data_IF_588476217992
#
_entry.id   IF_588476217992
#
_cell.length_a   1.000
_cell.length_b   1.000
_cell.length_c   1.000
_cell.angle_alpha   90.00
_cell.angle_beta   90.00
_cell.angle_gamma   90.00
#
_symmetry.space_group_name_H-M   'P 1'
#
loop_
_entity.id
_entity.type
_entity.pdbx_description
1 polymer ?
#
# COMPACT_ATOMS: atom_id res chain seq x y z
N UNK A 1 -62.99 -45.54 17.80
CA UNK A 1 -62.11 -45.24 16.29
C UNK A 1 -61.85 -43.80 16.32
N UNK A 2 -61.13 -43.54 16.55
CA UNK A 2 -60.65 -42.23 16.98
C UNK A 2 -58.69 -42.29 17.03
N UNK A 3 -58.27 -42.21 15.70
CA UNK A 3 -56.88 -42.12 15.87
C UNK A 3 -55.88 -41.00 15.91
N UNK A 4 -55.01 -41.39 16.92
CA UNK A 4 -54.42 -39.73 17.74
C UNK A 4 -53.32 -39.59 16.54
N UNK A 5 -53.00 -38.68 15.66
CA UNK A 5 -52.18 -38.49 14.76
C UNK A 5 -51.16 -37.77 15.57
N UNK A 6 -49.42 -37.95 15.64
CA UNK A 6 -48.46 -37.53 15.71
C UNK A 6 -48.03 -36.60 15.30
N UNK A 7 -48.07 -35.00 15.48
CA UNK A 7 -47.04 -34.57 13.99
C UNK A 7 -45.86 -34.66 14.77
N UNK A 8 -44.58 -34.96 13.45
CA UNK A 8 -43.69 -34.61 13.77
C UNK A 8 -42.89 -33.75 13.06
N UNK A 9 -42.65 -32.33 13.94
CA UNK A 9 -41.76 -31.69 13.02
C UNK A 9 -40.14 -31.71 12.36
N UNK A 10 -40.12 -31.74 11.46
CA UNK A 10 -39.59 -31.60 10.43
C UNK A 10 -38.85 -30.05 10.80
N UNK A 11 -37.65 -30.32 11.70
CA UNK A 11 -36.60 -29.18 11.51
C UNK A 11 -35.79 -29.37 10.60
N UNK A 12 -36.20 -28.09 9.63
CA UNK A 12 -35.15 -28.24 8.67
C UNK A 12 -33.77 -26.61 9.06
N UNK A 13 -32.69 -27.64 9.32
CA UNK A 13 -31.68 -26.83 9.46
C UNK A 13 -31.17 -25.83 7.78
N UNK A 14 -31.67 -24.88 8.66
CA UNK A 14 -31.16 -23.88 7.88
C UNK A 14 -29.30 -23.69 7.26
N UNK A 15 -28.99 -24.18 6.07
CA UNK A 15 -27.78 -24.03 5.82
C UNK A 15 -26.92 -22.66 5.88
N UNK A 16 -26.68 -22.76 7.38
CA UNK A 16 -24.85 -22.03 7.69
C UNK A 16 -24.15 -21.54 6.38
N UNK A 17 -24.71 -20.64 5.31
CA UNK A 17 -23.55 -19.77 4.60
C UNK A 17 -22.01 -19.70 5.31
N UNK A 18 -20.90 -19.94 4.66
CA UNK A 18 -20.05 -19.70 5.51
C UNK A 18 -19.46 -18.46 5.10
N UNK A 19 -20.35 -18.08 3.57
CA UNK A 19 -19.80 -16.50 3.36
C UNK A 19 -21.06 -15.58 4.10
N UNK A 20 -21.92 -15.97 4.71
CA UNK A 20 -22.75 -14.71 5.42
C UNK A 20 -21.62 -14.60 7.01
N UNK A 21 -21.05 -16.19 7.61
CA UNK A 21 -20.17 -15.63 8.49
C UNK A 21 -19.11 -14.62 8.46
N UNK A 22 -18.83 -14.74 7.35
CA UNK A 22 -17.25 -13.53 7.13
C UNK A 22 -17.78 -11.89 7.11
N UNK A 23 -19.07 -11.73 7.18
CA UNK A 23 -19.39 -11.13 6.95
C UNK A 23 -19.27 -9.48 7.84
N UNK A 24 -19.32 -9.68 9.06
CA UNK A 24 -18.97 -9.04 10.61
C UNK A 24 -18.00 -9.12 11.07
N UNK A 25 -16.91 -9.50 10.74
CA UNK A 25 -15.69 -9.21 11.71
C UNK A 25 -14.97 -8.13 11.34
N UNK A 26 -15.06 -7.02 9.89
CA UNK A 26 -14.22 -5.87 9.73
C UNK A 26 -15.40 -5.17 9.19
N UNK A 27 -14.78 -3.95 10.37
CA UNK A 27 -15.80 -2.88 10.21
C UNK A 27 -14.56 -1.28 9.71
N UNK A 28 -15.11 -0.53 9.17
CA UNK A 28 -14.62 1.03 9.00
C UNK A 28 -15.01 1.94 9.67
N UNK A 29 -14.38 2.52 10.59
CA UNK A 29 -14.43 3.83 11.12
C UNK A 29 -14.38 5.06 10.65
N UNK A 30 -14.95 5.82 10.52
CA UNK A 30 -14.50 7.37 9.61
C UNK A 30 -13.86 7.64 11.16
N UNK A 31 -12.77 8.23 11.12
CA UNK A 31 -11.98 9.46 12.29
C UNK A 31 -11.83 10.61 11.99
N UNK A 32 -11.88 11.04 10.76
CA UNK A 32 -11.74 12.04 10.45
C UNK A 32 -12.40 12.87 8.75
N UNK A 33 -13.44 13.37 8.77
CA UNK A 33 -13.28 14.27 7.73
C UNK A 33 -12.31 15.17 7.15
N UNK A 34 -11.80 15.78 8.17
CA UNK A 34 -10.63 16.62 7.42
C UNK A 34 -9.89 16.81 8.57
N UNK A 35 -9.06 16.09 8.34
CA UNK A 35 -7.36 16.08 8.44
C UNK A 35 -6.96 17.49 8.48
N UNK A 36 -6.04 18.23 9.29
CA UNK A 36 -5.13 19.01 9.28
C UNK A 36 -4.15 19.50 8.29
N UNK A 37 -3.87 18.52 7.53
CA UNK A 37 -2.73 18.41 6.21
C UNK A 37 -4.10 18.85 5.06
N UNK A 38 -3.35 19.39 4.27
CA UNK A 38 -3.93 19.34 2.72
C UNK A 38 -4.25 18.33 2.30
N UNK A 39 -5.30 18.31 1.48
CA UNK A 39 -5.63 17.43 0.45
C UNK A 39 -4.08 17.01 -0.56
N UNK A 40 -4.24 15.32 -0.69
CA UNK A 40 -2.78 15.13 -1.14
C UNK A 40 -3.21 13.74 -1.98
N UNK A 41 -2.31 13.59 -3.12
CA UNK A 41 -2.25 12.25 -3.67
C UNK A 41 -0.76 11.30 -3.24
N UNK A 42 -0.80 10.37 -3.12
CA UNK A 42 1.04 9.56 -3.38
C UNK A 42 1.77 10.13 -2.37
N UNK A 43 1.34 10.65 -1.07
CA UNK A 43 1.97 10.79 -0.05
C UNK A 43 2.20 9.63 0.96
N UNK A 44 3.62 9.89 1.56
CA UNK A 44 3.65 8.52 1.99
C UNK A 44 3.48 8.37 3.25
N UNK A 45 3.45 7.10 3.92
CA UNK A 45 2.66 6.95 5.55
C UNK A 45 3.40 5.87 5.79
N UNK A 46 3.64 6.15 7.34
CA UNK A 46 4.23 5.27 7.79
C UNK A 46 3.64 4.90 9.33
N UNK A 47 3.76 4.04 9.60
CA UNK A 47 3.53 3.71 11.35
C UNK A 47 5.01 3.41 12.36
N UNK A 48 5.29 4.48 12.92
CA UNK A 48 6.83 4.43 13.42
C UNK A 48 6.69 5.37 14.82
N UNK A 49 7.79 4.78 15.75
CA UNK A 49 7.63 5.26 17.24
C UNK A 49 6.32 5.39 17.80
N UNK A 50 5.15 4.72 18.28
CA UNK A 50 4.01 4.63 17.79
C UNK A 50 2.79 6.03 17.38
N UNK A 51 3.22 6.04 16.19
CA UNK A 51 2.45 7.47 15.49
C UNK A 51 2.53 7.06 14.01
N UNK A 52 1.14 7.55 13.90
CA UNK A 52 1.10 7.86 11.73
C UNK A 52 2.16 8.81 11.82
N UNK A 53 2.68 8.56 10.32
CA UNK A 53 3.77 9.70 10.02
C UNK A 53 3.09 9.90 8.77
N UNK A 54 2.86 11.50 8.18
CA UNK A 54 2.30 11.42 6.80
C UNK A 54 3.63 12.39 6.26
N UNK A 55 4.02 11.64 4.50
CA UNK A 55 5.12 12.57 4.16
C UNK A 55 4.61 12.95 2.72
N UNK A 56 5.19 14.26 2.34
CA UNK A 56 4.94 15.43 0.90
C UNK A 56 3.52 14.66 0.64
N UNK A 57 3.48 14.69 -1.13
CA UNK A 57 2.51 14.42 -1.64
C UNK A 57 2.33 15.27 -2.77
N UNK A 58 1.34 15.05 -3.34
CA UNK A 58 0.72 16.09 -4.50
C UNK A 58 -0.10 16.40 -5.09
N UNK A 59 -0.42 17.93 -5.51
CA UNK A 59 -1.72 18.54 -5.38
C UNK A 59 -2.03 19.62 -6.75
N UNK A 60 -2.07 19.46 -7.75
CA UNK A 60 -2.27 20.10 -8.68
C UNK A 60 -2.96 21.09 -8.62
N UNK A 61 -3.76 21.26 -7.82
CA UNK A 61 -5.59 22.54 -8.31
C UNK A 61 -4.86 23.66 -7.92
N UNK A 62 -5.33 24.51 -8.24
CA UNK A 62 -4.57 26.04 -8.21
C UNK A 62 -4.82 26.79 -6.87
N UNK A 63 -5.74 26.55 -6.22
CA UNK A 63 -6.43 27.03 -5.15
C UNK A 63 -5.45 25.90 -4.03
N UNK A 64 -5.10 25.28 -4.07
CA UNK A 64 -3.81 24.08 -3.26
C UNK A 64 -2.26 25.10 -3.39
N UNK A 65 -2.65 25.57 -3.91
CA UNK A 65 -0.86 26.20 -3.94
C UNK A 65 0.03 27.27 -2.49
N UNK A 66 -1.29 27.36 -1.94
CA UNK A 66 -0.73 27.96 -0.66
C UNK A 66 0.56 26.52 0.25
N UNK A 67 -0.08 25.39 -0.34
CA UNK A 67 0.16 24.04 0.61
C UNK A 67 1.35 23.40 -0.55
N UNK A 68 0.94 23.56 -1.63
CA UNK A 68 1.37 22.60 -2.85
C UNK A 68 2.02 23.66 -3.96
N UNK A 69 3.32 24.62 -3.46
CA UNK A 69 3.52 26.05 -4.59
C UNK A 69 3.96 25.37 -5.75
N UNK A 70 5.05 24.06 -5.50
CA UNK A 70 5.54 23.40 -6.68
C UNK A 70 4.76 22.22 -6.96
N UNK A 71 3.33 21.64 -7.14
CA UNK A 71 2.51 20.79 -7.40
C UNK A 71 3.04 19.83 -6.11
N UNK A 72 4.21 19.33 -6.01
CA UNK A 72 4.73 18.52 -4.59
C UNK A 72 4.85 19.22 -3.64
N UNK A 73 5.08 18.67 -2.25
CA UNK A 73 5.25 19.03 -1.19
C UNK A 73 6.68 18.68 -0.42
N UNK A 74 6.85 19.00 0.95
CA UNK A 74 8.21 18.39 1.42
C UNK A 74 8.19 18.27 2.90
N UNK A 75 6.50 18.71 3.51
CA UNK A 75 6.35 18.48 4.61
C UNK A 75 6.05 17.36 5.38
N UNK A 76 6.12 17.44 6.39
CA UNK A 76 5.81 15.97 7.43
C UNK A 76 5.07 16.03 8.68
N UNK A 77 3.76 15.59 8.92
CA UNK A 77 3.00 15.55 9.56
C UNK A 77 3.10 13.98 10.38
N UNK A 78 2.37 13.77 12.03
CA UNK A 78 2.46 13.14 12.93
C UNK A 78 1.09 13.23 13.36
N UNK A 79 0.64 11.89 13.96
CA UNK A 79 -0.34 11.81 14.86
C UNK A 79 -0.30 10.37 15.35
N UNK A 80 -0.71 10.04 16.30
CA UNK A 80 -1.44 9.08 17.23
C UNK A 80 -2.92 8.55 16.87
N UNK A 81 -3.52 9.27 16.66
CA UNK A 81 -4.85 8.65 16.84
C UNK A 81 -5.63 9.12 15.01
N UNK A 82 -4.83 10.18 14.30
CA UNK A 82 -5.55 9.78 12.84
C UNK A 82 -6.29 11.29 13.00
N UNK A 83 -6.86 11.60 14.07
CA UNK A 83 -8.14 12.45 13.96
C UNK A 83 -7.09 14.11 14.04
N UNK A 84 -6.11 14.58 14.77
CA UNK A 84 -5.50 15.30 14.72
C UNK A 84 -3.52 15.04 14.81
N UNK A 85 -3.43 16.00 13.97
CA UNK A 85 -2.12 15.82 13.08
C UNK A 85 -1.65 17.24 13.56
N UNK A 86 -0.33 16.88 13.76
CA UNK A 86 0.57 17.85 14.13
C UNK A 86 1.67 18.09 12.90
N UNK A 87 2.13 19.44 12.33
CA UNK A 87 2.68 19.73 11.50
C UNK A 87 4.08 19.66 12.08
N UNK A 88 5.58 18.51 11.88
CA UNK A 88 6.49 18.07 12.33
C UNK A 88 7.80 19.37 11.84
N UNK A 89 7.48 19.26 10.42
CA UNK A 89 8.50 19.99 9.75
C UNK A 89 7.80 20.63 8.46
N UNK A 90 7.70 21.87 8.55
CA UNK A 90 6.85 22.86 7.27
C UNK A 90 7.36 22.20 5.90
N UNK A 91 6.96 22.94 5.06
CA UNK A 91 7.67 22.93 3.58
C UNK A 91 8.31 23.79 3.58
N UNK A 92 9.72 23.33 3.16
CA UNK A 92 11.20 24.21 2.87
C UNK A 92 10.86 24.20 0.85
N UNK A 93 10.21 22.60 0.07
CA UNK A 93 10.19 23.22 -1.60
C UNK A 93 9.03 24.14 -1.93
N UNK A 94 9.90 25.17 -1.72
CA UNK A 94 8.82 26.41 -2.05
C UNK A 94 9.25 26.95 -3.51
N UNK A 95 9.72 27.00 -4.23
CA UNK A 95 10.65 27.81 -5.11
C UNK A 95 11.32 26.82 -5.26
N UNK A 96 12.14 27.88 -6.62
CA UNK A 96 13.32 27.43 -7.42
C UNK A 96 14.75 27.61 -7.04
N UNK A 97 14.61 28.44 -6.08
CA UNK A 97 16.18 28.17 -5.12
C UNK A 97 16.19 27.45 -4.14
N UNK A 98 15.48 26.49 -3.98
CA UNK A 98 15.28 25.24 -2.74
C UNK A 98 16.92 24.41 -3.24
N UNK A 99 17.27 24.81 -2.12
CA UNK A 99 18.87 23.60 -2.02
C UNK A 99 18.27 21.94 -1.54
N UNK A 100 18.21 21.46 -2.71
CA UNK A 100 18.44 19.88 -2.75
C UNK A 100 19.65 18.81 -2.08
N UNK A 101 20.53 19.69 -1.18
CA UNK A 101 21.19 19.02 -0.09
C UNK A 101 21.22 19.42 0.93
N UNK A 102 20.60 20.76 1.36
CA UNK A 102 20.07 20.86 2.72
C UNK A 102 18.52 20.09 3.05
N UNK A 103 18.14 19.90 2.34
CA UNK A 103 16.40 18.69 1.98
C UNK A 103 16.07 18.12 1.12
N UNK A 104 15.16 17.29 1.50
CA UNK A 104 14.24 16.48 0.04
C UNK A 104 13.33 17.40 -0.70
N UNK A 105 13.75 17.00 -1.86
CA UNK A 105 12.53 18.25 -3.26
C UNK A 105 11.21 17.06 -2.62
N UNK A 106 10.35 17.65 -2.80
CA UNK A 106 8.77 17.52 -2.47
C UNK A 106 8.66 16.16 -3.87
N UNK A 107 7.82 15.55 -3.37
CA UNK A 107 7.64 14.38 -4.04
C UNK A 107 6.13 13.43 -3.67
N UNK A 108 5.87 13.02 -4.63
CA UNK A 108 4.76 11.56 -4.91
C UNK A 108 5.26 10.38 -4.66
N UNK A 109 4.79 8.94 -4.50
CA UNK A 109 4.87 7.53 -5.04
C UNK A 109 5.86 7.38 -5.04
N UNK A 110 6.92 7.85 -3.66
CA UNK A 110 8.63 7.39 -3.59
C UNK A 110 8.18 5.86 -2.56
N UNK A 111 9.56 5.83 -2.67
CA UNK A 111 9.75 4.36 -1.84
C UNK A 111 9.81 5.23 -0.14
N UNK A 112 8.83 4.72 0.65
CA UNK A 112 8.01 4.75 2.10
C UNK A 112 8.98 3.49 2.49
N UNK A 113 9.66 3.56 4.13
CA UNK A 113 9.81 3.05 4.70
C UNK A 113 10.04 2.87 6.38
N UNK A 114 10.32 1.99 7.23
CA UNK A 114 10.15 2.07 8.64
C UNK A 114 12.27 1.09 8.57
N UNK A 115 13.05 1.52 8.30
CA UNK A 115 14.26 0.41 8.69
C UNK A 115 15.05 0.68 9.47
N UNK A 116 15.79 -0.08 10.03
CA UNK A 116 16.43 -0.02 11.17
C UNK A 116 15.92 1.05 12.19
N UNK A 117 15.15 1.31 12.67
CA UNK A 117 14.40 2.45 13.72
C UNK A 117 14.65 3.51 13.27
N UNK A 118 14.20 3.89 11.94
CA UNK A 118 14.16 5.76 11.05
C UNK A 118 13.18 5.55 10.05
N UNK A 119 12.49 6.17 9.72
CA UNK A 119 11.72 6.30 8.72
C UNK A 119 12.51 6.65 7.03
N UNK A 120 12.08 6.09 5.94
CA UNK A 120 12.96 6.43 4.86
C UNK A 120 12.19 6.80 3.54
N UNK A 121 12.88 7.70 2.84
CA UNK A 121 12.49 8.14 1.67
C UNK A 121 13.70 7.56 0.48
N UNK A 122 13.18 6.81 -0.45
CA UNK A 122 13.59 6.10 -1.49
C UNK A 122 13.34 6.51 -2.95
N UNK A 123 14.17 7.54 -3.19
CA UNK A 123 13.59 8.01 -4.60
C UNK A 123 12.70 8.54 -5.24
N UNK A 124 12.05 8.16 -6.37
CA UNK A 124 10.63 7.74 -6.55
C UNK A 124 9.96 8.78 -7.24
N UNK A 125 9.80 9.75 -7.72
CA UNK A 125 9.30 10.65 -8.78
C UNK A 125 10.01 11.32 -9.53
N UNK A 126 9.47 11.90 -10.40
CA UNK A 126 9.89 12.46 -11.66
C UNK A 126 9.20 14.01 -11.87
N UNK A 127 8.26 14.23 -11.45
CA UNK A 127 7.62 15.25 -11.33
C UNK A 127 8.70 16.66 -11.19
N UNK A 128 9.61 16.59 -10.51
CA UNK A 128 10.62 17.78 -11.00
C UNK A 128 11.81 18.31 -12.22
N UNK A 129 11.35 17.32 -13.10
CA UNK A 129 12.28 17.42 -14.37
C UNK A 129 13.42 16.47 -14.37
N UNK A 130 13.24 15.86 -13.41
CA UNK A 130 14.57 14.91 -12.62
C UNK A 130 14.25 13.85 -12.36
N UNK A 131 14.96 12.29 -12.13
CA UNK A 131 14.47 11.40 -12.11
C UNK A 131 15.22 11.77 -10.06
N UNK A 132 14.61 11.82 -9.02
CA UNK A 132 14.05 11.34 -7.70
C UNK A 132 14.88 10.23 -7.64
N UNK A 133 16.42 10.18 -6.80
CA UNK A 133 17.20 8.44 -6.53
C UNK A 133 18.05 9.30 -5.68
N UNK A 134 17.50 9.89 -4.73
CA UNK A 134 18.11 10.62 -3.33
C UNK A 134 17.44 9.79 -2.40
N UNK A 135 18.23 9.14 -1.43
CA UNK A 135 17.91 8.43 -0.28
C UNK A 135 17.96 9.07 1.06
N UNK A 136 17.22 9.39 2.06
CA UNK A 136 16.99 9.92 2.94
C UNK A 136 16.54 9.20 3.93
N UNK A 137 16.62 9.50 5.25
CA UNK A 137 16.44 9.16 6.41
C UNK A 137 15.92 9.70 7.78
N UNK A 138 15.17 9.60 8.50
CA UNK A 138 14.66 10.36 9.81
C UNK A 138 14.05 9.59 10.95
N UNK A 139 15.32 9.85 12.36
CA UNK A 139 14.64 9.29 13.24
C UNK A 139 13.03 10.31 14.41
N UNK A 140 13.04 11.35 13.95
CA UNK A 140 12.15 12.73 14.33
C UNK A 140 11.48 13.38 13.59
N UNK A 141 11.53 12.92 12.41
CA UNK A 141 10.49 13.61 10.79
C UNK A 141 10.88 14.94 10.62
N UNK A 142 11.76 15.87 11.62
CA UNK A 142 12.20 17.03 11.65
C UNK A 142 13.67 17.14 10.76
N UNK A 143 14.15 16.02 10.96
CA UNK A 143 15.63 16.54 10.70
C UNK A 143 15.68 14.67 9.32
N UNK A 144 16.22 15.74 8.02
CA UNK A 144 16.31 14.19 7.26
C UNK A 144 17.71 14.76 6.65
N UNK A 145 18.64 13.34 6.48
CA UNK A 145 19.85 13.00 6.14
C UNK A 145 20.05 12.38 4.98
N UNK A 146 19.84 12.81 3.83
CA UNK A 146 20.54 12.15 2.94
C UNK A 146 21.66 11.26 2.45
N UNK A 147 21.65 10.02 2.74
CA UNK A 147 22.76 9.02 2.88
C UNK A 147 23.42 9.01 1.86
N UNK A 148 23.17 8.60 0.50
CA UNK A 148 23.37 9.12 -0.47
C UNK A 148 23.90 10.08 -1.30
N UNK A 149 24.48 11.15 -0.40
CA UNK A 149 25.21 12.07 -1.09
C UNK A 149 26.27 12.09 -1.78
N UNK A 150 26.17 12.98 -3.08
CA UNK A 150 27.04 12.42 -4.17
C UNK A 150 27.19 11.14 -4.82
N UNK A 151 26.53 10.26 -4.42
CA UNK A 151 26.60 8.92 -4.92
C UNK A 151 25.26 8.60 -5.22
N UNK A 152 25.24 7.94 -7.03
CA UNK A 152 23.65 7.47 -8.16
C UNK A 152 23.76 6.10 -7.48
N UNK A 153 22.92 5.55 -6.58
CA UNK A 153 22.22 3.87 -6.63
C UNK A 153 22.54 3.46 -8.10
N UNK A 154 23.19 2.15 -8.08
CA UNK A 154 22.69 1.53 -9.65
C UNK A 154 21.63 1.27 -10.11
N UNK A 155 20.02 1.03 -9.68
CA UNK A 155 19.09 1.18 -10.07
C UNK A 155 18.41 2.40 -10.61
N UNK A 156 19.38 3.43 -10.43
CA UNK A 156 18.64 4.61 -10.91
C UNK A 156 19.22 4.73 -12.49
N UNK A 157 18.45 5.63 -13.35
CA UNK A 157 17.01 6.33 -13.08
C UNK A 157 15.83 5.38 -13.23
N UNK A 158 14.98 6.07 -12.50
CA UNK A 158 13.65 5.50 -11.96
C UNK A 158 12.49 6.05 -11.46
N UNK A 159 11.34 5.97 -11.24
CA UNK A 159 10.02 6.63 -10.85
C UNK A 159 9.14 5.34 -10.75
N UNK A 160 8.35 5.31 -9.70
CA UNK A 160 7.09 4.53 -9.19
C UNK A 160 7.67 3.19 -9.39
N UNK A 161 8.94 2.95 -8.60
CA UNK A 161 9.27 1.83 -7.80
C UNK A 161 8.27 1.35 -6.94
N UNK A 162 8.49 0.17 -6.62
CA UNK A 162 7.89 -0.80 -5.63
C UNK A 162 8.92 -1.07 -4.43
N UNK A 163 8.49 -0.23 -3.20
CA UNK A 163 9.93 -0.16 -2.01
C UNK A 163 9.48 -1.54 -0.79
N UNK A 164 9.97 -2.07 -0.20
CA UNK A 164 9.54 -3.46 0.70
C UNK A 164 10.90 -3.31 1.72
N UNK A 165 10.74 -3.32 3.08
CA UNK A 165 11.28 -4.02 3.76
C UNK A 165 11.31 -5.28 4.26
N UNK A 166 12.36 -6.46 3.99
CA UNK A 166 12.30 -7.82 4.25
C UNK A 166 13.26 -8.26 4.33
N UNK A 167 13.83 -9.43 5.74
CA UNK A 167 15.15 -9.93 6.04
C UNK A 167 16.15 -8.71 6.87
N UNK A 168 15.31 -7.96 7.40
CA UNK A 168 16.78 -6.32 7.71
C UNK A 168 17.46 -5.89 6.42
N UNK A 169 16.50 -5.53 5.34
CA UNK A 169 16.80 -5.11 3.98
C UNK A 169 16.05 -4.38 3.20
N UNK A 170 16.07 -2.90 2.74
CA UNK A 170 15.41 -2.53 2.04
C UNK A 170 15.39 -2.94 0.55
N UNK A 171 14.28 -3.10 -0.12
CA UNK A 171 14.04 -3.78 -1.53
C UNK A 171 13.43 -2.51 -2.19
N UNK A 172 13.70 -2.52 -3.80
CA UNK A 172 13.63 -1.87 -4.60
C UNK A 172 13.60 -2.30 -5.69
N UNK A 173 12.27 -2.78 -6.05
CA UNK A 173 11.49 -3.62 -7.48
C UNK A 173 10.74 -2.66 -8.36
N UNK A 174 11.19 -2.68 -9.82
CA UNK A 174 10.27 -2.44 -11.33
C UNK A 174 10.58 -0.77 -10.41
N UNK A 175 9.23 -0.56 -11.26
CA UNK A 175 9.28 1.14 -11.53
C UNK A 175 9.79 1.22 -13.51
N UNK A 176 9.92 2.75 -13.77
CA UNK A 176 10.19 2.36 -14.85
C UNK A 176 10.76 4.08 -14.97
N UNK A 177 11.43 4.54 -16.27
CA UNK A 177 11.52 5.58 -16.68
C UNK A 177 10.41 6.61 -17.34
N UNK A 178 10.41 7.83 -17.37
CA UNK A 178 9.56 8.66 -17.60
C UNK A 178 10.07 9.76 -18.94
N UNK A 179 10.17 9.87 -20.07
CA UNK A 179 11.01 10.88 -20.70
C UNK A 179 10.05 11.74 -21.14
N UNK A 180 8.68 11.72 -20.99
CA UNK A 180 7.97 12.70 -20.99
C UNK A 180 7.99 14.09 -19.63
N UNK A 181 8.56 13.49 -18.33
CA UNK A 181 8.33 14.44 -17.04
C UNK A 181 9.97 14.66 -17.14
N UNK A 182 10.62 13.69 -17.04
CA UNK A 182 12.26 14.18 -16.77
C UNK A 182 13.58 13.80 -18.11
N UNK A 183 13.35 13.19 -19.65
CA UNK A 183 13.76 12.86 -20.56
C UNK A 183 14.57 11.75 -20.41
N UNK A 184 15.52 11.12 -21.18
CA UNK A 184 16.22 10.44 -20.94
C UNK A 184 15.55 8.93 -21.93
N UNK A 185 16.34 8.10 -21.84
CA UNK A 185 16.10 6.85 -22.24
C UNK A 185 14.66 6.13 -21.82
N UNK A 186 13.75 5.30 -22.31
CA UNK A 186 12.77 4.89 -21.74
C UNK A 186 12.75 3.13 -21.68
N UNK A 187 12.07 3.02 -20.49
CA UNK A 187 12.20 1.45 -19.61
C UNK A 187 11.74 1.47 -18.72
N UNK A 188 10.70 0.20 -18.90
CA UNK A 188 10.17 -0.83 -17.57
C UNK A 188 11.07 -1.63 -17.30
N UNK A 189 11.08 -1.55 -15.69
CA UNK A 189 11.75 -2.47 -15.07
C UNK A 189 11.17 -3.68 -14.39
N UNK A 190 12.04 -4.70 -14.50
CA UNK A 190 11.83 -6.22 -13.85
C UNK A 190 12.83 -6.53 -13.01
N UNK A 191 13.72 -5.25 -12.67
CA UNK A 191 14.97 -6.07 -11.87
C UNK A 191 14.51 -5.98 -10.08
N UNK A 192 15.54 -6.18 -9.40
CA UNK A 192 15.57 -5.89 -7.98
C UNK A 192 16.60 -5.99 -7.25
N UNK A 193 16.37 -5.13 -6.82
CA UNK A 193 17.82 -4.71 -5.77
C UNK A 193 17.54 -4.43 -4.58
N UNK A 194 18.37 -4.91 -3.42
CA UNK A 194 18.57 -5.08 -2.12
C UNK A 194 19.89 -4.17 -1.37
N UNK A 195 19.78 -3.25 -0.23
CA UNK A 195 20.73 -2.68 0.62
C UNK A 195 20.52 -2.97 2.44
N UNK A 196 21.30 -3.30 2.73
CA UNK A 196 21.61 -3.11 4.08
C UNK A 196 21.51 -2.14 4.49
N UNK A 197 21.97 -0.73 3.75
CA UNK A 197 22.25 0.52 4.43
C UNK A 197 21.67 1.79 3.99
N UNK A 198 21.17 1.20 2.82
CA UNK A 198 20.64 2.26 1.94
C UNK A 198 21.56 2.86 1.19
N UNK A 199 22.90 2.19 0.76
CA UNK A 199 24.00 3.44 0.43
C UNK A 199 24.24 2.24 -0.90
N UNK A 200 24.71 1.12 -0.37
CA UNK A 200 25.50 0.03 -1.07
C UNK A 200 24.24 -0.88 -1.68
N UNK A 201 24.09 -0.83 -3.13
CA UNK A 201 22.88 -1.72 -3.35
C UNK A 201 23.70 -3.03 -4.03
N UNK A 202 22.89 -3.57 -3.71
CA UNK A 202 23.37 -5.17 -4.61
C UNK A 202 21.90 -5.86 -5.77
N UNK A 203 22.43 -6.05 -6.59
CA UNK A 203 21.33 -6.56 -7.92
C UNK A 203 20.89 -8.22 -6.90
N UNK A 204 19.63 -8.17 -7.06
CA UNK A 204 19.30 -9.79 -6.99
C UNK A 204 18.84 -10.10 -8.63
N UNK A 205 19.23 -11.51 -9.03
CA UNK A 205 18.92 -11.51 -10.04
C UNK A 205 17.59 -12.85 -10.01
N UNK A 206 16.45 -12.36 -10.67
CA UNK A 206 15.32 -13.13 -10.72
C UNK A 206 15.41 -14.36 -11.60
N UNK A 207 14.88 -15.52 -11.15
CA UNK A 207 14.99 -16.45 -12.76
C UNK A 207 13.48 -16.81 -13.03
N UNK A 208 13.65 -17.42 -14.03
CA UNK A 208 12.01 -17.32 -14.58
C UNK A 208 11.70 -18.87 -14.52
N UNK A 209 9.97 -18.84 -13.80
CA UNK A 209 9.28 -17.68 -14.75
C UNK A 209 9.17 -16.71 -13.35
N UNK A 210 8.95 -15.24 -13.61
CA UNK A 210 8.87 -14.20 -12.54
C UNK A 210 8.44 -13.35 -13.51
N UNK A 211 7.76 -12.21 -12.71
CA UNK A 211 6.53 -10.75 -13.04
C UNK A 211 7.27 -10.10 -14.31
N UNK A 212 5.89 -9.55 -14.80
CA UNK A 212 6.77 -8.87 -15.94
C UNK A 212 6.81 -7.57 -15.64
N UNK A 213 7.74 -6.60 -16.32
CA UNK A 213 8.06 -5.05 -15.79
C UNK A 213 6.46 -4.33 -15.71
N UNK A 214 6.84 -3.57 -14.05
CA UNK A 214 6.04 -3.01 -13.64
C UNK A 214 5.99 -1.92 -12.73
N UNK A 215 5.13 -1.07 -11.71
CA UNK A 215 5.71 -0.70 -10.50
C UNK A 215 4.01 0.22 -10.26
N UNK A 216 4.10 1.54 -9.66
CA UNK A 216 2.99 1.85 -9.41
C UNK A 216 2.33 1.25 -8.15
N UNK A 217 2.86 0.73 -6.93
CA UNK A 217 1.86 -0.38 -6.54
C UNK A 217 2.44 0.32 -4.43
N UNK A 218 1.70 0.89 -3.98
CA UNK A 218 1.74 2.17 -3.19
C UNK A 218 1.78 0.77 -2.07
N UNK A 219 2.33 1.34 -0.59
CA UNK A 219 2.45 0.35 0.61
C UNK A 219 3.61 -0.79 0.43
N UNK A 220 2.93 -1.91 1.19
CA UNK A 220 3.83 -3.04 1.24
C UNK A 220 3.58 -4.08 2.03
N UNK A 221 3.88 -5.40 1.02
CA UNK A 221 3.47 -6.47 1.49
C UNK A 221 4.38 -7.81 1.92
N UNK A 222 4.71 -7.93 3.30
CA UNK A 222 5.87 -8.93 3.63
C UNK A 222 4.95 -9.63 4.37
N UNK A 223 4.28 -10.40 4.28
CA UNK A 223 4.27 -11.75 4.92
C UNK A 223 4.88 -13.40 4.84
N UNK A 224 4.85 -13.62 5.99
CA UNK A 224 5.16 -15.28 6.00
C UNK A 224 6.66 -15.52 5.80
N UNK A 225 7.59 -14.30 5.90
CA UNK A 225 8.88 -14.47 5.16
C UNK A 225 9.08 -14.48 3.92
N UNK A 226 7.81 -13.18 2.59
CA UNK A 226 7.95 -13.36 1.52
C UNK A 226 7.89 -11.84 1.35
N UNK A 227 8.31 -11.20 -0.09
CA UNK A 227 7.92 -10.15 -0.49
C UNK A 227 6.80 -10.72 -1.41
N UNK A 228 5.58 -9.99 -1.66
CA UNK A 228 4.36 -10.00 -1.79
C UNK A 228 4.43 -8.93 -3.26
N UNK A 229 4.15 -8.96 -4.59
CA UNK A 229 3.98 -8.14 -5.39
C UNK A 229 2.31 -8.50 -6.15
N UNK A 230 1.22 -7.62 -5.86
CA UNK A 230 0.11 -7.54 -6.03
C UNK A 230 0.05 -6.89 -7.44
N UNK A 231 -0.46 -6.74 -8.71
CA UNK A 231 -0.81 -6.46 -9.39
C UNK A 231 0.14 -5.38 -9.81
N UNK A 232 -0.41 -3.99 -10.17
CA UNK A 232 0.45 -3.06 -10.67
C UNK A 232 0.53 -2.52 -12.41
N UNK A 233 1.31 -2.06 -12.94
CA UNK A 233 1.68 -1.78 -14.50
C UNK A 233 2.52 -0.92 -14.63
N UNK A 234 2.42 -0.72 -16.48
CA UNK A 234 3.09 0.56 -16.59
C UNK A 234 2.58 1.73 -16.99
N UNK A 235 3.46 2.66 -16.75
CA UNK A 235 2.36 4.07 -17.02
C UNK A 235 2.92 4.52 -18.57
N UNK A 236 1.98 5.15 -19.25
CA UNK A 236 2.19 6.01 -20.76
C UNK A 236 2.86 6.15 -20.99
N UNK A 237 4.11 5.95 -21.76
CA UNK A 237 5.37 7.08 -22.57
C UNK A 237 4.90 7.86 -24.07
N UNK A 238 5.90 8.43 -24.07
CA UNK A 238 5.96 9.12 -25.92
C UNK A 238 5.93 8.58 -26.64
N UNK A 239 6.91 7.21 -26.22
CA UNK A 239 7.29 5.84 -27.49
C UNK A 239 6.28 4.48 -27.06
N UNK A 240 6.02 4.72 -25.70
CA UNK A 240 4.68 3.11 -25.43
C UNK A 240 3.32 4.51 -24.90
N UNK A 241 2.70 4.31 -25.71
CA UNK A 241 1.57 5.15 -25.83
C UNK A 241 0.19 4.59 -24.64
N UNK A 242 0.00 2.95 -24.31
CA UNK A 242 -0.87 2.08 -23.66
C UNK A 242 0.36 1.77 -22.34
N UNK A 243 -0.85 2.09 -21.54
CA UNK A 243 -0.55 1.52 -19.97
C UNK A 243 -0.93 0.06 -20.06
N UNK A 244 0.09 -0.78 -19.29
CA UNK A 244 -0.38 -2.09 -18.78
C UNK A 244 -0.71 -1.95 -17.06
N UNK A 245 -1.87 -2.82 -17.52
CA UNK A 245 -2.12 -3.20 -15.64
C UNK A 245 -2.74 -4.71 -15.17
N UNK A 246 -1.84 -5.20 -14.10
CA UNK A 246 -1.59 -6.52 -13.89
C UNK A 246 -2.69 -6.65 -12.43
N UNK A 247 -3.07 -7.62 -12.54
CA UNK A 247 -3.86 -8.51 -11.47
C UNK A 247 -2.92 -9.75 -11.11
N UNK A 248 -2.24 -10.04 -11.63
CA UNK A 248 -1.55 -11.07 -11.15
C UNK A 248 -0.90 -11.64 -9.46
N UNK A 249 -0.69 -12.07 -8.78
CA UNK A 249 -0.07 -12.10 -7.62
C UNK A 249 1.12 -13.10 -7.57
N UNK A 250 2.18 -12.74 -6.77
CA UNK A 250 3.48 -13.14 -7.07
C UNK A 250 4.40 -13.33 -5.32
N UNK A 251 5.08 -13.67 -5.20
CA UNK A 251 6.38 -13.82 -3.68
C UNK A 251 7.41 -14.34 -4.18
N UNK A 252 8.12 -13.79 -3.41
CA UNK A 252 9.45 -14.50 -3.06
C UNK A 252 10.27 -14.26 -1.84
N UNK A 253 10.88 -15.11 -1.10
CA UNK A 253 11.20 -15.48 0.09
C UNK A 253 13.15 -14.87 -0.40
N UNK A 254 13.47 -14.82 -1.24
CA UNK A 254 14.61 -14.43 -1.69
C UNK A 254 14.97 -14.06 -3.07
N UNK A 255 14.05 -12.81 -3.71
CA UNK A 255 13.95 -12.16 -4.70
C UNK A 255 14.12 -13.00 -6.10
N UNK A 256 15.25 -14.16 -5.41
CA UNK A 256 15.54 -14.90 -6.86
C UNK A 256 14.46 -15.89 -7.35
N UNK A 257 13.61 -16.73 -6.33
CA UNK A 257 12.71 -17.82 -7.04
C UNK A 257 11.55 -16.91 -6.84
N UNK A 258 11.08 -16.79 -7.99
CA UNK A 258 9.31 -16.16 -7.65
C UNK A 258 8.25 -17.14 -7.87
N UNK A 259 7.08 -17.09 -6.81
CA UNK A 259 5.84 -18.31 -6.94
C UNK A 259 4.93 -17.08 -7.75
N UNK A 260 4.04 -17.66 -8.57
CA UNK A 260 3.00 -17.44 -9.00
C UNK A 260 1.88 -17.81 -8.41
N UNK A 261 1.13 -17.00 -7.50
CA UNK A 261 -0.03 -18.24 -6.80
C UNK A 261 -1.62 -17.56 -7.28
N UNK A 262 -1.51 -16.92 -7.91
CA UNK A 262 -2.35 -16.15 -8.85
C UNK A 262 -2.05 -15.24 -9.96
N UNK A 263 -3.02 -16.34 -11.81
CA UNK A 263 -2.55 -15.99 -12.64
C UNK A 263 -3.61 -14.56 -12.81
N UNK A 264 -4.52 -14.18 -12.51
CA UNK A 264 -5.79 -13.31 -12.54
C UNK A 264 -6.31 -13.41 -11.04
N UNK A 265 -6.02 -12.23 -10.28
CA UNK A 265 -6.96 -12.52 -9.09
C UNK A 265 -8.14 -11.50 -9.80
N UNK A 266 -9.51 -11.95 -8.50
CA UNK A 266 -10.97 -11.64 -8.94
C UNK A 266 -11.06 -10.16 -9.00
N UNK A 267 -10.45 -9.44 -8.65
CA UNK A 267 -9.86 -8.12 -8.76
C UNK A 267 -9.63 -7.32 -9.85
N UNK A 268 -9.79 -6.45 -10.15
CA UNK A 268 -9.72 -5.95 -11.44
C UNK A 268 -8.56 -5.40 -11.44
N UNK A 269 -7.79 -5.69 -12.72
CA UNK A 269 -6.51 -4.80 -12.62
C UNK A 269 -6.21 -3.54 -12.91
N UNK A 270 -4.88 -3.07 -12.07
CA UNK A 270 -4.66 -1.65 -11.75
C UNK A 270 -3.69 -1.55 -10.95
N UNK A 271 -3.11 0.22 -11.30
CA UNK A 271 -2.11 0.94 -10.63
C UNK A 271 -2.10 2.07 -9.90
N UNK A 272 -1.45 2.46 -8.87
CA UNK A 272 -1.51 3.05 -8.01
C UNK A 272 -2.95 3.16 -6.79
N UNK A 273 -2.82 1.78 -6.94
CA UNK A 273 -3.77 1.20 -5.65
C UNK A 273 -2.23 0.81 -4.61
N UNK A 274 -3.02 0.69 -3.27
CA UNK A 274 -2.22 0.22 -2.48
C UNK A 274 -2.05 -1.00 -1.37
N UNK A 275 -1.05 -1.49 -1.12
CA UNK A 275 -1.18 -2.93 -0.52
C UNK A 275 -0.34 -3.16 0.84
N UNK A 276 -0.83 -3.77 2.04
CA UNK A 276 -0.65 -4.34 3.01
C UNK A 276 -0.68 -6.00 3.82
N UNK A 277 -0.06 -5.88 4.67
CA UNK A 277 -0.23 -7.08 5.58
C UNK A 277 -0.73 -6.78 7.09
N UNK A 278 -2.13 -6.90 6.95
CA UNK A 278 -2.79 -6.75 8.62
C UNK A 278 -3.97 -8.19 8.61
N UNK A 279 -3.83 -8.76 10.24
CA UNK A 279 -4.70 -9.70 10.60
C UNK A 279 -4.56 -11.01 9.83
N UNK A 280 -2.84 -11.07 9.66
CA UNK A 280 -2.33 -12.21 8.84
C UNK A 280 -3.22 -12.73 7.46
N UNK A 281 -3.21 -11.43 6.59
CA UNK A 281 -3.93 -11.24 5.48
C UNK A 281 -3.39 -10.70 4.45
N UNK A 282 -3.22 -10.77 3.01
CA UNK A 282 -2.52 -9.86 2.33
C UNK A 282 -3.81 -8.91 2.06
N UNK A 283 -3.71 -7.36 1.72
CA UNK A 283 -5.03 -6.46 1.27
C UNK A 283 -4.41 -5.79 0.39
N UNK A 284 -5.66 -5.77 -0.73
CA UNK A 284 -5.41 -4.95 -2.25
C UNK A 284 -6.75 -3.69 -1.91
N UNK A 285 -6.35 -2.33 -2.12
CA UNK A 285 -7.59 -1.15 -2.03
C UNK A 285 -7.08 -0.28 -2.85
N UNK A 286 -7.99 0.47 -3.31
CA UNK A 286 -8.18 1.72 -4.45
C UNK A 286 -7.75 1.16 -5.48
N UNK A 287 -7.08 2.64 -6.84
CA UNK A 287 -6.45 2.10 -7.84
C UNK A 287 -7.11 2.56 -8.84
N UNK A 288 -6.36 2.80 -9.94
CA UNK A 288 -7.15 3.30 -11.25
C UNK A 288 -6.65 2.08 -12.62
N UNK A 289 -7.94 2.58 -13.01
CA UNK A 289 -7.63 1.30 -14.57
C UNK A 289 -8.33 2.40 -15.71
N UNK A 290 -7.78 2.05 -16.87
CA UNK A 290 -8.34 3.21 -17.56
C UNK A 290 -9.43 2.99 -18.00
N UNK A 291 -9.86 1.66 -18.00
CA UNK A 291 -11.62 1.36 -18.36
C UNK A 291 -12.09 1.39 -16.68
N UNK A 292 -13.33 1.84 -16.40
CA UNK A 292 -13.92 2.39 -15.12
C UNK A 292 -13.08 3.18 -14.08
N UNK A 293 -12.18 3.75 -14.46
CA UNK A 293 -11.27 5.04 -13.54
C UNK A 293 -10.95 4.50 -12.44
N UNK A 294 -10.90 5.29 -11.31
CA UNK A 294 -10.60 4.93 -9.91
C UNK A 294 -11.54 4.05 -9.13
N UNK A 295 -11.12 3.66 -8.51
CA UNK A 295 -11.78 1.90 -7.09
C UNK A 295 -11.88 2.35 -5.79
N UNK A 296 -12.92 1.97 -5.82
CA UNK A 296 -12.88 1.63 -3.80
C UNK A 296 -13.48 0.50 -3.63
N UNK A 297 -12.93 -0.62 -4.39
CA UNK A 297 -13.11 -2.15 -3.74
C UNK A 297 -11.83 -2.54 -3.04
N UNK A 298 -12.76 -3.38 -1.82
CA UNK A 298 -11.46 -3.83 -1.06
C UNK A 298 -11.26 -5.21 -0.78
N UNK A 299 -10.23 -5.84 -0.92
CA UNK A 299 -9.99 -7.23 -1.14
C UNK A 299 -8.98 -7.65 -0.04
N UNK A 300 -9.43 -8.62 0.59
CA UNK A 300 -8.32 -9.49 1.25
C UNK A 300 -7.69 -11.07 1.04
N UNK A 301 -6.69 -11.82 1.35
CA UNK A 301 -6.77 -13.04 1.31
C UNK A 301 -5.25 -13.26 1.99
N UNK A 302 -5.94 -14.58 2.48
CA UNK A 302 -4.70 -15.37 3.56
C UNK A 302 -3.23 -16.05 2.91
N UNK A 303 -3.48 -16.47 1.71
CA UNK A 303 -2.70 -16.56 0.76
C UNK A 303 -2.31 -16.35 -0.79
N UNK A 304 -2.75 -15.34 -1.05
CA UNK A 304 -2.47 -14.45 -2.51
C UNK A 304 -3.15 -15.52 -3.45
N UNK A 305 -3.85 -16.45 -3.23
CA UNK A 305 -4.82 -17.49 -4.11
C UNK A 305 -6.18 -17.12 -4.20
N UNK A 306 -6.69 -17.65 -2.55
CA UNK A 306 -8.24 -16.99 -2.19
C UNK A 306 -8.44 -15.83 -1.83
N UNK A 307 -9.51 -15.16 -2.63
CA UNK A 307 -9.40 -13.66 -2.65
C UNK A 307 -11.44 -13.30 -1.86
N UNK A 308 -11.43 -12.64 -1.09
CA UNK A 308 -12.46 -12.39 -0.45
C UNK A 308 -12.53 -10.67 -0.55
N UNK A 309 -13.81 -10.43 -1.36
CA UNK A 309 -14.19 -8.47 -1.17
C UNK A 309 -15.22 -8.31 0.06
N UNK A 310 -14.12 -7.25 0.91
CA UNK A 310 -14.65 -6.44 1.59
C UNK A 310 -16.26 -5.68 1.62
N UNK A 311 -17.01 -5.70 1.55
CA UNK A 311 -18.45 -5.39 0.76
C UNK A 311 -18.51 -3.63 1.26
N UNK A 312 -19.34 -2.47 1.21
CA UNK A 312 -19.57 -1.52 1.34
C UNK A 312 -18.63 -0.61 1.90
N UNK A 313 -17.36 -0.27 1.47
CA UNK A 313 -16.51 0.41 1.33
C UNK A 313 -17.41 2.59 1.37
N UNK A 314 -16.78 2.85 2.78
CA UNK A 314 -17.59 4.06 2.74
C UNK A 314 -16.89 5.58 2.07
N UNK A 315 -15.94 5.18 1.48
CA UNK A 315 -15.36 6.08 0.44
C UNK A 315 -15.62 6.16 -0.63
N UNK A 316 -15.69 7.33 -1.39
CA UNK A 316 -15.62 7.57 -3.23
C UNK A 316 -14.00 7.33 -3.40
N UNK A 317 -14.33 6.44 -5.08
CA UNK A 317 -13.66 5.80 -5.64
C UNK A 317 -12.34 6.69 -5.93
N UNK A 318 -10.74 6.30 -5.43
CA UNK A 318 -9.67 6.87 -5.56
C UNK A 318 -8.32 6.26 -5.86
N UNK A 319 -7.20 6.47 -5.92
CA UNK A 319 -6.16 5.94 -6.04
C UNK A 319 -5.00 6.91 -5.48
N UNK A 320 -3.41 6.17 -5.49
CA UNK A 320 -2.96 6.97 -5.27
C UNK A 320 -3.36 6.76 -3.34
N UNK A 321 -3.44 6.70 -2.75
CA UNK A 321 -3.98 6.88 -1.72
C UNK A 321 -2.42 6.48 -0.47
N UNK A 322 -2.85 6.31 0.87
CA UNK A 322 -1.92 5.84 1.53
C UNK A 322 -2.04 4.72 2.30
N UNK A 323 -2.04 3.68 2.83
CA UNK A 323 -2.32 2.70 3.30
C UNK A 323 -1.10 2.07 4.15
N UNK A 324 -1.74 1.96 5.30
CA UNK A 324 -1.16 1.79 6.97
C UNK A 324 -1.57 1.00 7.56
N UNK A 325 -0.56 -0.20 8.84
CA UNK A 325 -1.09 -0.53 9.75
C UNK A 325 -0.54 0.03 10.59
N UNK A 326 -1.40 0.75 11.92
CA UNK A 326 -1.01 1.10 13.05
C UNK A 326 -1.95 1.02 14.15
N UNK A 327 -1.33 1.01 15.33
CA UNK A 327 -2.04 0.53 16.50
C UNK A 327 -3.08 -0.98 16.58
N UNK A 328 -3.06 -1.60 15.93
CA UNK A 328 -3.51 -3.49 15.49
C UNK A 328 -4.92 -2.61 14.30
N UNK A 329 -5.04 -1.79 13.37
CA UNK A 329 -5.86 -1.33 12.74
C UNK A 329 -4.88 -0.91 11.62
N UNK A 330 -5.94 -1.67 10.07
CA UNK A 330 -5.31 -1.12 8.95
C UNK A 330 -6.20 0.86 8.66
N UNK A 331 -5.38 1.51 8.35
CA UNK A 331 -5.48 2.76 7.82
C UNK A 331 -5.51 3.18 6.32
N UNK A 332 -6.62 3.94 6.15
CA UNK A 332 -6.58 4.44 4.71
C UNK A 332 -6.67 6.17 4.88
N UNK A 333 -5.56 6.82 4.19
CA UNK A 333 -5.76 8.24 3.75
C UNK A 333 -5.14 8.65 2.73
N UNK A 334 -5.81 10.27 2.35
CA UNK A 334 -5.59 11.03 1.29
C UNK A 334 -5.66 10.02 -0.11
N UNK A 335 -5.58 10.57 -1.57
CA UNK A 335 -5.58 10.07 -2.57
C UNK A 335 -6.24 10.86 -3.55
N UNK A 336 -6.29 10.76 -4.61
CA UNK A 336 -6.22 11.64 -6.04
C UNK A 336 -7.74 12.38 -5.83
N UNK A 337 -8.70 11.73 -4.98
CA UNK A 337 -10.06 12.34 -4.97
C UNK A 337 -10.05 13.84 -3.79
N UNK A 338 -8.48 13.91 -3.59
CA UNK A 338 -8.60 15.24 -3.22
C UNK A 338 -9.33 15.40 -1.62
N UNK A 339 -9.49 14.20 -1.10
CA UNK A 339 -10.44 14.30 0.30
C UNK A 339 -9.36 14.23 1.40
N UNK A 340 -9.61 14.97 2.39
CA UNK A 340 -8.70 14.66 3.87
C UNK A 340 -9.02 14.29 4.78
N UNK A 341 -10.09 12.99 3.89
CA UNK A 341 -10.69 12.05 4.88
C UNK A 341 -9.65 10.74 5.90
N UNK A 342 -9.77 10.66 6.76
CA UNK A 342 -8.82 9.61 7.15
C UNK A 342 -9.90 7.98 7.57
N UNK A 343 -9.81 7.24 7.41
CA UNK A 343 -10.64 5.74 7.57
C UNK A 343 -9.26 4.86 8.42
N UNK A 344 -10.00 4.23 9.17
CA UNK A 344 -9.26 2.97 9.39
C UNK A 344 -10.09 1.70 9.64
N UNK A 345 -9.91 0.77 9.45
CA UNK A 345 -10.78 -0.85 9.70
C UNK A 345 -10.30 -1.36 11.02
N UNK A 346 -10.55 -1.79 11.39
CA UNK A 346 -11.44 -2.55 12.99
C UNK A 346 -11.30 -4.13 12.44
N UNK A 347 -11.09 -4.81 13.45
CA UNK A 347 -11.22 -6.00 13.69
C UNK A 347 -12.40 -6.47 14.72
N UNK A 348 -14.08 -6.37 14.53
CA UNK A 348 -15.04 -6.45 15.47
C UNK A 348 -14.24 -7.96 16.33
N UNK A 349 -14.06 -8.10 17.92
CA UNK A 349 -13.26 -9.25 18.64
C UNK A 349 -14.86 -10.06 18.94
N UNK A 350 -15.64 -9.72 19.54
CA UNK A 350 -17.17 -9.81 19.38
C UNK A 350 -18.02 -10.90 18.67
N UNK A 351 -17.70 -10.69 17.38
CA UNK A 351 -18.04 -11.84 16.32
C UNK A 351 -17.00 -12.28 16.05
N UNK A 352 -15.72 -12.56 16.08
CA UNK A 352 -14.36 -13.26 16.15
C UNK A 352 -14.93 -14.80 17.23
N UNK A 353 -15.26 -13.90 17.94
CA UNK A 353 -14.95 -14.90 19.01
C UNK A 353 -16.64 -16.19 19.63
N UNK A 354 -17.07 -15.54 18.85
CA UNK A 354 -18.70 -15.93 18.50
C UNK A 354 -18.97 -17.63 17.63
N UNK A 355 -17.91 -17.23 16.88
CA UNK A 355 -17.64 -18.50 15.76
C UNK A 355 -16.35 -19.69 16.67
N UNK A 356 -16.07 -19.56 17.51
CA UNK A 356 -15.49 -20.94 17.77
C UNK A 356 -16.00 -21.39 19.23
N UNK A 357 -17.39 -21.40 18.89
CA UNK A 357 -17.98 -22.79 19.89
C UNK A 357 -19.15 -23.48 19.12
N UNK A 358 -18.12 -25.16 18.65
CA UNK A 358 -19.27 -25.83 19.13
C UNK A 358 -18.46 -27.12 19.81
N UNK A 359 -18.96 -27.21 21.04
CA UNK A 359 -18.57 -27.86 21.79
C UNK A 359 -18.10 -29.24 21.25
N UNK A 360 -17.59 -30.54 21.48
CA UNK A 360 -17.53 -31.65 20.55
C UNK A 360 -18.47 -32.59 21.34
N UNK A 361 -18.74 -32.86 20.37
CA UNK A 361 -20.16 -34.22 21.09
C UNK A 361 -19.18 -34.73 22.23
N UNK A 362 -20.12 -35.52 22.93
CA UNK A 362 -19.40 -36.38 23.88
C UNK A 362 -19.93 -37.63 23.26
N UNK A 363 -19.05 -38.45 22.70
CA UNK A 363 -18.93 -40.07 22.69
C UNK A 363 -19.52 -40.66 23.25
N UNK A 364 -20.52 -40.70 24.20
CA UNK A 364 -20.65 -41.96 25.59
C UNK A 364 -20.47 -43.34 24.50
N UNK A 365 -19.70 -43.83 25.80
CA UNK A 365 -19.25 -44.96 25.74
C UNK A 365 -20.43 -45.75 26.14
N UNK A 366 -21.23 -46.62 25.22
CA UNK A 366 -22.06 -47.54 25.55
C UNK A 366 -21.19 -48.67 25.56
N UNK A 367 -21.12 -49.23 26.65
CA UNK A 367 -20.66 -50.88 27.13
C UNK A 367 -22.17 -51.50 27.86
N UNK A 368 -22.68 -52.41 27.03
CA UNK A 368 -23.05 -53.03 27.50
C UNK A 368 -23.58 -54.51 26.74
#
# INVERSE_FOLDING_TARGET
MVLLLTCMAVGWAIPHDPALAAEAIYEWELVTTKADFAARDGAGILSYEGKLWLLGGWNPIQSAREFFPRICNNEVWSSADGQHWTLVKPNTFIDRSFDALSDWEGRHTAGYAVFRGKMWIVGGDCNQGHYQHDIWNSTDGQRWTCVNAGTTPPWAPRALHYTVVQNDRLWVLGGQTMPGFAGGEERFYRDVWTSVDGIAWEEVRPVEPYWSARGMIGGGAVMQGRIWILGGGTYDTPKTPQRQFYNDVWSSADGVHWKQHTAAAPWHPRQYHDVAVWDDRLWVMEGYHIQGGNRKDVWYSPDGAQWTELPDTPWEPRHAASLVVHDGSLWMIAGNNMEPDVWRLRRNEDVATGVQSVPAADLGNDDA
#
